data_IF_274625871420
#
_entry.id   IF_274625871420
#
_cell.length_a   1.000
_cell.length_b   1.000
_cell.length_c   1.000
_cell.angle_alpha   90.00
_cell.angle_beta   90.00
_cell.angle_gamma   90.00
#
_symmetry.space_group_name_H-M   'P 1'
#
loop_
_entity.id
_entity.type
_entity.pdbx_description
1 polymer ?
#
# COMPACT_ATOMS: atom_id res chain seq x y z
N UNK A 1 13.27 -28.40 62.00
CA UNK A 1 14.04 -28.16 61.43
C UNK A 1 14.76 -29.34 60.77
N UNK A 2 14.76 -29.50 59.34
CA UNK A 2 15.96 -29.73 59.00
C UNK A 2 15.47 -30.47 57.27
N UNK A 3 16.08 -30.25 56.22
CA UNK A 3 16.31 -30.08 54.86
C UNK A 3 15.82 -31.19 54.51
N UNK A 4 14.84 -31.19 53.66
CA UNK A 4 14.40 -32.15 52.17
C UNK A 4 16.01 -32.20 51.27
N UNK A 5 16.79 -32.84 50.91
CA UNK A 5 17.76 -32.80 50.19
C UNK A 5 17.64 -32.07 48.95
N UNK A 6 18.24 -30.97 48.94
CA UNK A 6 18.36 -29.53 47.98
C UNK A 6 19.17 -30.54 47.10
N UNK A 7 18.23 -30.94 45.73
CA UNK A 7 19.32 -31.22 44.32
C UNK A 7 20.07 -29.80 43.92
N UNK A 8 21.59 -30.36 43.58
CA UNK A 8 22.19 -29.18 43.39
C UNK A 8 21.66 -28.45 41.68
N UNK A 9 21.68 -26.65 42.25
CA UNK A 9 20.87 -26.46 41.26
C UNK A 9 21.28 -26.65 39.41
N UNK A 10 20.29 -27.58 38.65
CA UNK A 10 21.12 -27.48 37.29
C UNK A 10 21.38 -26.52 36.66
N UNK A 11 22.66 -26.24 36.12
CA UNK A 11 23.25 -24.99 35.78
C UNK A 11 22.22 -24.59 34.23
N UNK A 12 22.40 -23.94 34.12
CA UNK A 12 21.48 -23.35 33.12
C UNK A 12 21.78 -23.66 31.93
N UNK A 13 21.05 -24.47 30.78
CA UNK A 13 21.56 -25.02 29.61
C UNK A 13 22.38 -23.71 29.14
N UNK A 14 23.12 -24.18 28.14
CA UNK A 14 24.21 -22.80 28.12
C UNK A 14 22.73 -22.21 27.07
N UNK A 15 22.48 -20.75 27.19
CA UNK A 15 22.39 -20.14 25.99
C UNK A 15 22.89 -20.20 24.76
N UNK A 16 22.46 -20.74 23.85
CA UNK A 16 22.93 -21.62 22.76
C UNK A 16 23.56 -20.62 21.20
N UNK A 17 23.82 -19.26 22.14
CA UNK A 17 23.64 -17.75 21.14
C UNK A 17 24.85 -17.13 21.97
N UNK A 18 26.01 -17.85 21.98
CA UNK A 18 27.18 -16.74 22.37
C UNK A 18 27.74 -16.85 20.81
N UNK A 19 27.54 -15.87 19.95
CA UNK A 19 28.29 -15.68 18.41
C UNK A 19 30.14 -15.98 19.38
N UNK A 20 30.57 -16.48 18.45
CA UNK A 20 32.46 -16.66 18.83
C UNK A 20 32.59 -15.67 19.05
N UNK A 21 33.31 -15.17 20.21
CA UNK A 21 34.49 -13.89 20.44
C UNK A 21 35.32 -14.56 20.53
N UNK A 22 36.44 -13.59 20.07
CA UNK A 22 37.93 -13.61 20.30
C UNK A 22 38.44 -12.77 21.36
N UNK A 23 39.22 -12.94 21.94
CA UNK A 23 39.57 -11.63 23.16
C UNK A 23 41.05 -11.10 22.30
N UNK A 24 40.59 -9.80 22.13
CA UNK A 24 41.17 -8.72 21.47
C UNK A 24 42.55 -8.40 22.94
N UNK A 25 44.12 -8.32 22.96
CA UNK A 25 44.90 -7.76 23.61
C UNK A 25 44.33 -6.42 24.15
N UNK A 26 43.33 -5.57 23.92
CA UNK A 26 42.90 -3.95 24.37
C UNK A 26 41.91 -4.44 25.22
N UNK A 27 41.12 -5.77 25.62
CA UNK A 27 39.82 -5.81 26.16
C UNK A 27 38.21 -5.74 25.89
N UNK A 28 38.38 -5.61 24.56
CA UNK A 28 37.37 -5.52 23.30
C UNK A 28 37.60 -6.88 22.74
N UNK A 29 35.47 -7.10 22.61
CA UNK A 29 35.55 -8.44 22.13
C UNK A 29 34.70 -8.01 20.54
N UNK A 30 35.50 -8.75 19.26
CA UNK A 30 35.68 -8.66 18.36
C UNK A 30 34.35 -10.00 17.94
N UNK A 31 33.89 -9.80 17.09
CA UNK A 31 32.85 -10.89 16.09
C UNK A 31 33.13 -10.86 15.15
N UNK A 32 33.44 -12.16 14.53
CA UNK A 32 33.64 -12.89 13.45
C UNK A 32 32.30 -13.53 13.00
N UNK A 33 31.92 -13.40 11.25
CA UNK A 33 30.93 -14.27 11.16
C UNK A 33 31.67 -15.66 10.58
N UNK A 34 31.19 -16.52 11.11
CA UNK A 34 31.52 -17.84 10.56
C UNK A 34 30.45 -18.49 9.26
N UNK A 35 31.14 -18.96 7.70
CA UNK A 35 30.56 -19.83 7.09
C UNK A 35 30.25 -21.11 7.32
N UNK A 36 28.81 -21.00 7.66
CA UNK A 36 28.36 -22.86 7.11
C UNK A 36 27.03 -23.02 7.59
N UNK A 37 26.56 -24.11 6.53
CA UNK A 37 24.86 -23.74 6.28
C UNK A 37 24.05 -24.42 6.95
N UNK A 38 22.58 -23.80 7.19
CA UNK A 38 21.76 -24.64 8.22
C UNK A 38 20.68 -23.82 8.71
N UNK A 39 19.22 -23.22 7.92
CA UNK A 39 17.79 -23.08 8.22
C UNK A 39 17.21 -22.62 9.28
N UNK A 40 16.22 -21.79 9.13
CA UNK A 40 15.37 -21.36 10.11
C UNK A 40 15.60 -20.05 11.39
N UNK A 41 15.26 -19.16 10.93
CA UNK A 41 14.29 -18.45 11.73
C UNK A 41 14.36 -17.79 12.86
N UNK A 42 14.63 -16.55 13.57
CA UNK A 42 13.93 -15.75 14.89
C UNK A 42 14.74 -14.47 15.14
N UNK A 43 14.18 -13.03 14.55
CA UNK A 43 13.90 -11.59 14.54
C UNK A 43 14.67 -11.23 15.73
N UNK A 44 15.64 -10.25 15.31
CA UNK A 44 16.29 -8.75 16.37
C UNK A 44 16.06 -7.62 15.43
N UNK A 45 15.26 -6.98 15.95
CA UNK A 45 15.38 -5.84 15.28
C UNK A 45 16.23 -5.11 15.69
N UNK A 46 17.40 -4.35 14.93
CA UNK A 46 18.27 -3.65 15.07
C UNK A 46 18.08 -2.78 13.90
N UNK A 47 17.70 -1.57 13.96
CA UNK A 47 17.43 0.07 13.28
C UNK A 47 18.98 0.19 12.54
N UNK A 48 19.52 -0.58 11.86
CA UNK A 48 20.76 -0.16 10.73
C UNK A 48 20.43 1.20 9.82
N UNK A 49 20.90 2.52 10.04
CA UNK A 49 21.28 3.41 9.25
C UNK A 49 21.38 3.47 7.92
N UNK A 50 20.32 2.36 6.86
CA UNK A 50 20.71 1.99 6.01
C UNK A 50 20.03 3.24 4.87
N UNK A 51 20.99 4.83 5.09
CA UNK A 51 21.49 5.19 3.90
C UNK A 51 21.63 4.29 2.86
N UNK A 52 20.86 4.00 1.87
CA UNK A 52 21.11 3.01 0.92
C UNK A 52 21.26 4.10 0.25
N UNK A 53 22.36 4.46 -0.78
CA UNK A 53 22.68 4.87 -1.93
C UNK A 53 22.41 3.66 -2.68
N UNK A 54 20.87 3.04 -3.14
CA UNK A 54 20.15 2.36 -3.71
C UNK A 54 20.18 2.87 -5.17
N UNK A 55 20.41 2.52 -6.42
CA UNK A 55 19.95 2.92 -7.59
C UNK A 55 18.26 2.69 -6.93
N UNK A 56 17.67 3.67 -8.27
CA UNK A 56 16.00 3.99 -8.00
C UNK A 56 15.63 2.65 -8.46
N UNK A 57 14.35 2.01 -7.60
CA UNK A 57 13.77 0.59 -8.08
C UNK A 57 12.92 1.39 -8.95
N UNK A 58 12.77 -0.32 -9.92
CA UNK A 58 12.11 -0.39 -11.20
C UNK A 58 11.10 0.44 -10.95
N UNK A 59 10.47 0.49 -10.46
CA UNK A 59 8.99 0.79 -10.09
C UNK A 59 9.34 2.79 -10.04
N UNK A 60 10.21 3.23 -9.32
CA UNK A 60 10.43 4.51 -9.22
C UNK A 60 10.96 5.26 -11.05
N UNK A 61 11.98 4.39 -11.37
CA UNK A 61 12.38 4.42 -12.86
C UNK A 61 11.02 4.91 -13.81
N UNK A 62 10.29 3.58 -13.71
CA UNK A 62 9.34 3.39 -14.64
C UNK A 62 8.24 4.35 -14.39
N UNK A 63 7.75 5.01 -13.51
CA UNK A 63 7.14 6.09 -12.39
C UNK A 63 7.39 7.35 -13.14
N UNK A 64 9.32 7.90 -13.18
CA UNK A 64 9.39 8.72 -13.50
C UNK A 64 9.80 8.92 -14.93
N UNK A 65 10.06 7.69 -16.11
CA UNK A 65 9.87 7.98 -17.09
C UNK A 65 8.58 8.24 -17.67
N UNK A 66 7.68 7.27 -17.26
CA UNK A 66 6.12 7.60 -17.69
C UNK A 66 5.71 9.12 -17.62
N UNK A 67 6.51 9.83 -16.47
CA UNK A 67 5.54 10.89 -16.39
C UNK A 67 6.05 12.40 -17.49
N UNK A 68 7.52 12.39 -17.69
CA UNK A 68 7.99 13.07 -18.99
C UNK A 68 6.89 13.28 -19.95
N UNK A 69 6.88 11.90 -20.61
CA UNK A 69 5.93 11.29 -21.65
C UNK A 69 4.30 11.70 -21.53
N UNK A 70 3.94 11.68 -20.10
CA UNK A 70 2.26 11.59 -19.98
C UNK A 70 1.67 10.40 -20.13
N UNK A 71 2.68 9.30 -20.56
CA UNK A 71 2.06 8.00 -20.60
C UNK A 71 2.90 6.64 -19.63
N UNK A 72 1.63 6.13 -19.00
CA UNK A 72 1.66 5.42 -17.67
C UNK A 72 1.43 3.97 -17.91
N UNK A 73 1.30 3.66 -19.56
CA UNK A 73 1.05 2.11 -19.82
C UNK A 73 2.11 1.20 -19.30
N UNK A 74 3.34 1.92 -19.56
CA UNK A 74 4.07 0.73 -19.23
C UNK A 74 4.34 0.76 -17.78
N UNK A 75 4.43 1.68 -17.23
CA UNK A 75 4.29 1.55 -15.32
C UNK A 75 2.35 1.05 -15.40
N UNK A 76 1.60 1.01 -15.66
CA UNK A 76 0.79 0.19 -15.67
C UNK A 76 0.61 -1.18 -15.33
N UNK A 77 1.34 -1.63 -17.05
CA UNK A 77 1.59 -3.04 -17.29
C UNK A 77 2.63 -3.53 -16.19
N UNK A 78 3.42 -2.74 -15.29
CA UNK A 78 4.64 -3.18 -14.74
C UNK A 78 4.09 -3.84 -13.27
N UNK A 79 2.60 -2.96 -13.02
CA UNK A 79 2.42 -2.65 -11.50
C UNK A 79 1.12 -3.54 -11.43
N UNK A 80 0.56 -3.98 -12.42
CA UNK A 80 -0.55 -4.95 -12.80
C UNK A 80 0.26 -6.54 -12.91
N UNK A 81 1.86 -6.65 -12.91
CA UNK A 81 2.58 -7.63 -13.02
C UNK A 81 3.26 -8.02 -11.50
N UNK A 82 3.12 -6.97 -10.66
CA UNK A 82 3.19 -7.23 -9.13
C UNK A 82 2.19 -8.24 -8.63
N UNK A 83 2.88 -9.25 -7.89
CA UNK A 83 1.79 -9.51 -6.42
C UNK A 83 1.67 -8.37 -5.58
N UNK A 84 0.39 -8.83 -4.91
CA UNK A 84 -0.40 -7.91 -4.14
C UNK A 84 0.98 -7.34 -2.95
N UNK A 85 1.46 -8.17 -2.27
CA UNK A 85 2.87 -7.95 -1.48
C UNK A 85 3.54 -7.20 -2.19
N UNK A 86 4.52 -7.33 -2.90
CA UNK A 86 5.44 -6.90 -3.54
C UNK A 86 4.74 -5.43 -4.51
N UNK A 87 3.24 -4.97 -4.21
CA UNK A 87 3.08 -3.73 -4.84
C UNK A 87 3.00 -2.97 -3.74
N UNK A 88 2.45 -3.48 -2.07
CA UNK A 88 2.47 -3.12 -0.92
C UNK A 88 3.56 -2.42 -0.37
N UNK A 89 5.14 -3.00 -0.63
CA UNK A 89 6.07 -2.92 -0.14
C UNK A 89 6.48 -1.78 -1.10
N UNK A 90 6.62 -1.97 -2.48
CA UNK A 90 7.22 -0.46 -3.41
C UNK A 90 6.78 0.62 -2.93
N UNK A 91 4.87 0.82 -2.03
CA UNK A 91 4.35 1.91 -2.02
C UNK A 91 4.74 2.13 -0.16
N UNK A 92 5.21 1.40 0.68
CA UNK A 92 5.47 1.57 1.59
C UNK A 92 7.13 1.72 1.40
N UNK A 93 7.63 1.80 0.76
CA UNK A 93 8.84 2.17 0.52
C UNK A 93 9.21 3.44 0.65
N UNK A 94 8.08 4.17 -0.21
CA UNK A 94 8.18 5.57 -0.29
C UNK A 94 7.51 6.30 0.85
N UNK A 95 6.76 5.44 1.85
CA UNK A 95 6.59 6.51 3.54
C UNK A 95 7.66 7.19 3.97
N UNK A 96 7.37 8.19 4.56
CA UNK A 96 8.05 9.26 5.09
C UNK A 96 7.90 9.39 6.58
N UNK A 97 8.87 8.79 7.11
CA UNK A 97 8.85 8.02 8.35
C UNK A 97 9.27 8.83 9.88
N UNK A 98 9.68 9.90 9.64
CA UNK A 98 10.38 10.81 10.28
C UNK A 98 10.82 12.37 9.86
N UNK A 99 9.34 13.45 9.59
CA UNK A 99 9.79 14.50 9.78
C UNK A 99 8.95 15.12 10.44
N UNK A 100 9.54 15.63 11.67
CA UNK A 100 9.15 16.43 12.62
C UNK A 100 9.11 18.11 12.52
N UNK A 101 9.99 18.17 11.19
CA UNK A 101 9.70 19.45 10.24
C UNK A 101 9.52 19.82 9.38
N UNK A 102 8.26 20.27 9.14
CA UNK A 102 7.21 20.15 7.92
C UNK A 102 7.91 21.66 6.70
N UNK A 103 9.34 21.99 7.41
CA UNK A 103 9.56 22.82 6.38
C UNK A 103 10.70 22.45 5.70
N UNK A 104 11.17 21.18 5.47
CA UNK A 104 12.31 21.18 4.82
C UNK A 104 12.03 19.77 4.04
N UNK A 105 11.06 19.38 3.97
CA UNK A 105 10.57 18.15 2.94
C UNK A 105 10.05 18.32 1.70
N UNK A 106 10.48 20.01 1.22
CA UNK A 106 10.27 20.12 -0.22
C UNK A 106 11.43 19.80 -0.90
N UNK A 107 11.47 18.72 -1.95
CA UNK A 107 12.70 18.29 -2.87
C UNK A 107 13.05 16.66 -1.99
N UNK A 108 12.49 16.20 -1.03
CA UNK A 108 13.10 14.52 -0.74
C UNK A 108 12.00 13.75 -2.12
N UNK A 109 13.20 12.88 -2.46
CA UNK A 109 12.87 12.13 -3.14
C UNK A 109 11.19 11.44 -3.14
N UNK A 110 11.13 10.89 -1.81
CA UNK A 110 9.81 10.39 -1.25
C UNK A 110 8.87 11.57 -1.65
N UNK A 111 9.00 12.50 -1.52
CA UNK A 111 8.31 13.53 -1.58
C UNK A 111 7.32 13.55 -3.15
N UNK A 112 8.28 13.90 -4.01
CA UNK A 112 8.05 13.65 -5.38
C UNK A 112 7.55 12.48 -5.98
N UNK A 113 7.95 11.71 -5.50
CA UNK A 113 7.54 10.37 -5.55
C UNK A 113 6.34 10.09 -5.33
N UNK A 114 5.64 10.11 -4.13
CA UNK A 114 4.20 10.60 -3.33
C UNK A 114 3.58 11.46 -5.10
N UNK A 115 4.05 12.88 -5.24
CA UNK A 115 3.40 13.71 -6.27
C UNK A 115 3.43 13.29 -7.14
N UNK A 116 4.22 12.31 -7.96
CA UNK A 116 4.21 11.63 -9.13
C UNK A 116 3.09 10.89 -9.24
N UNK A 117 2.83 10.07 -8.61
CA UNK A 117 1.80 8.57 -8.08
C UNK A 117 0.31 9.68 -8.25
N UNK A 118 0.35 10.41 -7.51
CA UNK A 118 -1.07 11.24 -7.29
C UNK A 118 -1.11 12.03 -8.90
N UNK A 119 -0.66 12.68 -9.67
CA UNK A 119 -0.07 13.05 -11.47
C UNK A 119 -0.68 11.30 -12.20
N UNK A 120 -0.30 10.10 -11.46
CA UNK A 120 -0.67 8.89 -12.54
C UNK A 120 -1.71 8.73 -12.03
N UNK A 121 -2.63 8.61 -10.79
CA UNK A 121 -4.12 8.26 -10.58
C UNK A 121 -4.76 9.15 -11.40
N UNK A 122 -4.86 10.78 -11.17
CA UNK A 122 -5.22 11.72 -12.13
C UNK A 122 -5.18 11.42 -13.60
N UNK A 123 -4.16 10.79 -14.03
CA UNK A 123 -4.30 10.37 -15.54
C UNK A 123 -5.17 9.72 -15.86
N UNK A 124 -4.63 8.05 -14.84
CA UNK A 124 -5.67 6.65 -15.28
C UNK A 124 -7.00 6.88 -14.93
N UNK A 125 -7.47 7.68 -13.83
CA UNK A 125 -8.53 7.98 -14.09
C UNK A 125 -9.06 8.88 -14.58
N UNK A 126 -8.83 9.53 -15.33
CA UNK A 126 -9.16 10.36 -16.51
C UNK A 126 -9.55 9.82 -17.89
N UNK A 127 -8.29 8.69 -18.06
CA UNK A 127 -8.74 7.63 -19.37
C UNK A 127 -9.65 6.52 -19.10
N UNK A 128 -9.99 6.68 -18.00
CA UNK A 128 -11.07 5.70 -17.54
C UNK A 128 -10.40 3.72 -17.22
N UNK A 129 -9.51 3.52 -18.00
CA UNK A 129 -8.88 2.20 -17.92
C UNK A 129 -8.82 1.61 -16.95
N UNK A 130 -8.91 0.50 -16.56
CA UNK A 130 -8.30 -0.22 -15.42
C UNK A 130 -9.08 0.78 -13.98
N UNK A 131 -10.16 0.70 -14.03
CA UNK A 131 -10.73 1.39 -12.93
C UNK A 131 -10.60 0.83 -11.86
N UNK A 132 -11.22 -0.10 -11.58
CA UNK A 132 -11.19 -1.49 -10.55
C UNK A 132 -9.85 -1.63 -9.79
N UNK A 133 -9.04 -1.46 -10.64
CA UNK A 133 -7.32 -2.11 -10.23
C UNK A 133 -6.85 -0.71 -9.75
N UNK A 134 -7.21 0.52 -10.35
CA UNK A 134 -6.73 1.83 -10.54
C UNK A 134 -6.96 2.13 -8.78
N UNK A 135 -8.07 1.97 -8.53
CA UNK A 135 -9.33 2.43 -7.42
C UNK A 135 -8.38 1.61 -6.31
N UNK A 136 -8.35 0.50 -6.45
CA UNK A 136 -7.68 -0.45 -5.34
C UNK A 136 -6.13 -0.14 -4.77
N UNK A 137 -5.51 0.10 -6.28
CA UNK A 137 -4.18 0.77 -5.75
C UNK A 137 -4.33 2.29 -5.23
N UNK A 138 -5.44 2.90 -5.51
CA UNK A 138 -5.66 4.72 -4.80
C UNK A 138 -5.64 4.35 -3.19
N UNK A 139 -6.75 3.14 -2.91
CA UNK A 139 -6.81 3.12 -1.52
C UNK A 139 -6.31 2.71 -0.74
N UNK A 140 -5.08 1.75 -1.73
CA UNK A 140 -3.74 1.22 -0.36
C UNK A 140 -2.95 2.42 0.02
N UNK A 141 -2.72 3.44 -1.44
CA UNK A 141 -2.06 4.26 -1.04
C UNK A 141 -2.45 5.44 -0.38
N UNK A 142 -3.70 5.81 -0.32
CA UNK A 142 -4.22 6.67 0.05
C UNK A 142 -4.02 6.36 2.25
N UNK A 143 -4.25 5.07 2.49
CA UNK A 143 -3.88 3.89 3.51
C UNK A 143 -2.20 4.11 4.26
N UNK A 144 -1.44 4.52 3.28
CA UNK A 144 -0.03 4.10 3.12
C UNK A 144 0.31 6.08 3.81
N UNK A 145 0.52 6.70 2.78
CA UNK A 145 0.72 8.39 2.65
C UNK A 145 -0.50 9.15 2.76
N UNK A 146 -1.52 8.59 3.53
CA UNK A 146 -2.74 9.57 3.71
C UNK A 146 -2.32 11.10 5.13
N UNK A 147 -1.38 10.68 5.84
CA UNK A 147 -1.26 11.27 6.76
C UNK A 147 0.09 11.60 6.78
N UNK A 148 0.55 11.62 5.22
CA UNK A 148 1.57 12.76 4.92
C UNK A 148 0.90 14.12 4.12
N UNK A 149 -0.14 13.43 3.01
CA UNK A 149 -1.08 13.98 2.28
C UNK A 149 -1.76 15.11 2.78
N UNK A 150 -2.18 14.93 4.28
CA UNK A 150 -2.65 15.44 5.05
C UNK A 150 -2.26 16.56 5.73
N UNK A 151 -1.01 16.18 5.89
CA UNK A 151 -0.15 17.32 6.42
C UNK A 151 0.78 18.48 5.45
N UNK A 152 0.99 18.15 4.21
CA UNK A 152 1.39 19.06 2.94
C UNK A 152 0.41 19.15 1.96
N UNK A 153 0.04 20.91 2.42
CA UNK A 153 -0.61 21.65 1.31
C UNK A 153 -0.58 21.34 -0.24
N UNK A 154 0.74 21.22 -0.76
CA UNK A 154 1.27 21.08 -2.26
C UNK A 154 0.24 19.84 -2.78
N UNK A 155 0.57 18.51 -1.73
CA UNK A 155 -0.21 17.21 -2.01
C UNK A 155 -1.44 17.41 -1.87
N UNK A 156 -1.82 17.98 -1.07
CA UNK A 156 -3.30 18.30 -0.55
C UNK A 156 -4.45 18.98 -2.05
N UNK A 157 -3.30 19.91 -2.54
CA UNK A 157 -4.26 20.55 -3.98
C UNK A 157 -4.34 19.51 -5.02
N UNK A 158 -3.28 18.77 -5.24
CA UNK A 158 -3.42 17.52 -6.33
C UNK A 158 -4.39 16.19 -5.94
N UNK A 159 -4.54 15.99 -4.51
CA UNK A 159 -5.90 15.24 -4.13
C UNK A 159 -6.95 15.37 -3.96
N UNK A 160 -6.98 16.79 -3.72
CA UNK A 160 -8.35 17.51 -4.06
C UNK A 160 -8.83 17.52 -5.58
N UNK A 161 -7.84 17.49 -6.28
CA UNK A 161 -8.29 17.44 -8.34
C UNK A 161 -8.31 15.93 -8.64
N UNK A 162 -7.85 14.92 -8.03
CA UNK A 162 -8.01 13.60 -8.11
C UNK A 162 -9.61 13.39 -7.16
N UNK A 163 -9.68 13.39 -6.34
CA UNK A 163 -10.77 13.64 -5.86
C UNK A 163 -12.40 14.49 -6.82
N UNK A 164 -12.18 15.46 -7.48
CA UNK A 164 -13.03 16.45 -8.30
C UNK A 164 -13.39 15.10 -9.89
N UNK A 165 -11.86 14.25 -10.23
CA UNK A 165 -12.06 13.87 -11.55
C UNK A 165 -12.85 12.51 -11.07
N UNK A 166 -12.53 11.77 -9.15
CA UNK A 166 -13.10 10.43 -9.41
C UNK A 166 -14.74 10.95 -9.08
N UNK A 167 -15.08 12.13 -8.68
CA UNK A 167 -16.54 12.39 -8.00
C UNK A 167 -17.18 12.46 -9.65
N UNK A 168 -16.38 13.26 -10.47
CA UNK A 168 -17.42 13.09 -11.65
C UNK A 168 -17.28 11.71 -12.19
N UNK A 169 -16.14 11.00 -12.52
CA UNK A 169 -16.12 9.40 -13.42
C UNK A 169 -17.42 8.54 -12.37
N UNK A 170 -17.15 8.92 -11.47
CA UNK A 170 -18.25 7.93 -10.00
C UNK A 170 -19.59 8.78 -10.43
N UNK A 171 -19.88 9.75 -10.50
CA UNK A 171 -21.18 9.90 -11.03
C UNK A 171 -22.02 9.82 -12.14
N UNK A 172 -20.92 9.49 -13.42
CA UNK A 172 -21.53 9.11 -14.75
C UNK A 172 -21.28 6.93 -14.60
N UNK A 173 -20.63 6.72 -13.70
CA UNK A 173 -20.98 5.25 -13.42
C UNK A 173 -21.84 4.97 -12.52
N UNK A 174 -22.21 5.62 -11.74
CA UNK A 174 -23.16 5.26 -10.77
C UNK A 174 -24.59 5.81 -11.37
N UNK A 175 -24.77 7.05 -12.45
CA UNK A 175 -25.89 6.93 -13.32
C UNK A 175 -26.28 5.79 -13.85
N UNK A 176 -25.32 5.35 -15.03
CA UNK A 176 -25.39 4.37 -15.57
C UNK A 176 -26.15 3.24 -14.95
N UNK A 177 -25.67 2.64 -13.01
CA UNK A 177 -26.13 1.58 -12.36
C UNK A 177 -27.30 1.83 -12.24
N UNK A 178 -27.70 3.20 -11.58
CA UNK A 178 -29.08 3.32 -11.41
C UNK A 178 -30.27 3.71 -12.81
N UNK A 179 -29.35 3.69 -14.05
CA UNK A 179 -30.44 3.51 -14.93
C UNK A 179 -30.77 1.45 -15.43
N UNK A 180 -30.02 1.17 -15.04
CA UNK A 180 -29.69 -0.55 -14.98
C UNK A 180 -30.57 -0.83 -14.14
N UNK A 181 -30.49 -0.71 -13.08
CA UNK A 181 -31.13 -0.91 -11.96
C UNK A 181 -32.80 -0.57 -11.88
N UNK A 182 -33.18 0.96 -12.56
CA UNK A 182 -33.99 1.16 -12.74
C UNK A 182 -34.88 0.10 -13.58
N UNK A 183 -34.37 -0.27 -14.95
CA UNK A 183 -34.90 -1.11 -15.89
C UNK A 183 -34.89 -2.80 -15.37
N UNK A 184 -34.37 -2.84 -14.09
CA UNK A 184 -34.31 -4.60 -13.79
C UNK A 184 -34.99 -4.50 -12.95
N UNK A 185 -36.06 -3.32 -12.15
CA UNK A 185 -36.97 -3.12 -11.56
C UNK A 185 -38.42 -3.46 -12.00
N UNK A 186 -38.32 -2.71 -13.14
CA UNK A 186 -39.57 -2.60 -14.10
C UNK A 186 -39.49 -4.28 -15.08
N UNK A 187 -38.57 -4.54 -15.00
CA UNK A 187 -38.66 -5.89 -15.59
C UNK A 187 -38.32 -7.15 -14.64
N UNK A 188 -38.42 -6.94 -13.40
CA UNK A 188 -38.29 -8.15 -11.75
C UNK A 188 -39.97 -7.54 -11.69
N UNK A 189 -40.04 -6.58 -11.95
CA UNK A 189 -42.13 -6.20 -11.92
C UNK A 189 -42.70 -6.93 -12.57
N UNK A 190 -42.46 -7.22 -13.98
CA UNK A 190 -42.72 -8.40 -14.98
C UNK A 190 -42.53 -9.59 -14.54
N UNK A 191 -41.25 -9.98 -14.57
CA UNK A 191 -41.02 -11.29 -13.89
C UNK A 191 -41.69 -11.87 -12.78
N UNK A 192 -41.78 -10.98 -11.23
CA UNK A 192 -42.97 -11.30 -10.51
C UNK A 192 -43.74 -12.12 -10.75
N UNK A 193 -44.51 -12.06 -11.65
CA UNK A 193 -45.67 -12.43 -12.24
C UNK A 193 -45.51 -14.45 -12.58
N UNK A 194 -44.01 -14.47 -12.38
CA UNK A 194 -43.41 -16.09 -13.17
C UNK A 194 -42.37 -16.91 -12.36
N UNK A 195 -42.26 -16.11 -11.31
CA UNK A 195 -40.91 -16.48 -9.72
C UNK A 195 -39.89 -17.29 -10.31
N UNK A 196 -38.81 -16.13 -11.02
CA UNK A 196 -37.86 -16.93 -11.12
C UNK A 196 -36.94 -15.39 -10.88
N UNK A 197 -36.35 -14.82 -9.83
CA UNK A 197 -35.41 -14.05 -9.98
C UNK A 197 -33.82 -14.71 -10.43
N UNK A 198 -33.09 -14.20 -11.49
CA UNK A 198 -31.94 -14.58 -12.23
C UNK A 198 -30.97 -14.73 -11.57
N UNK A 199 -30.17 -15.53 -10.95
CA UNK A 199 -29.12 -15.30 -10.35
C UNK A 199 -28.06 -14.40 -10.96
N UNK A 200 -27.87 -13.95 -12.05
CA UNK A 200 -27.10 -13.78 -12.86
C UNK A 200 -27.53 -12.05 -12.78
N UNK A 201 -28.68 -11.68 -12.50
CA UNK A 201 -29.23 -10.30 -12.00
C UNK A 201 -28.51 -9.66 -10.47
N UNK A 202 -28.79 -10.77 -9.71
CA UNK A 202 -27.96 -10.44 -8.24
C UNK A 202 -26.88 -10.57 -7.99
N UNK A 203 -25.91 -11.00 -8.94
CA UNK A 203 -24.84 -10.78 -9.43
C UNK A 203 -24.07 -9.82 -9.83
N UNK A 204 -24.47 -9.28 -10.90
CA UNK A 204 -24.99 -7.74 -11.23
C UNK A 204 -24.75 -6.67 -10.40
N UNK A 205 -25.88 -6.90 -9.63
CA UNK A 205 -26.46 -5.82 -8.23
C UNK A 205 -25.06 -6.44 -7.09
N UNK A 206 -24.87 -7.49 -6.52
CA UNK A 206 -23.64 -7.24 -5.64
C UNK A 206 -22.39 -6.58 -6.07
N UNK A 207 -22.24 -6.81 -7.12
CA UNK A 207 -20.79 -6.22 -8.13
C UNK A 207 -20.73 -4.64 -7.95
N UNK A 208 -21.92 -4.29 -8.52
CA UNK A 208 -22.54 -2.34 -8.22
C UNK A 208 -22.49 -2.21 -6.99
N UNK A 209 -22.88 -2.75 -6.13
CA UNK A 209 -22.92 -2.21 -4.73
C UNK A 209 -21.11 -2.48 -4.24
N UNK A 210 -20.71 -3.34 -4.42
CA UNK A 210 -19.02 -3.53 -4.08
C UNK A 210 -18.20 -2.23 -4.70
N UNK A 211 -18.63 -2.16 -6.30
CA UNK A 211 -17.73 -1.11 -6.52
C UNK A 211 -17.85 0.35 -5.72
N UNK A 212 -19.63 0.51 -5.84
CA UNK A 212 -20.04 1.78 -4.61
C UNK A 212 -19.44 1.69 -3.47
N UNK A 213 -19.31 0.91 -2.99
CA UNK A 213 -18.45 1.26 -1.82
C UNK A 213 -17.25 1.38 -1.86
N UNK A 214 -16.40 0.62 -2.53
CA UNK A 214 -14.98 1.05 -3.08
C UNK A 214 -14.71 2.31 -2.82
N UNK A 215 -15.36 2.67 -4.03
CA UNK A 215 -15.11 4.39 -4.76
C UNK A 215 -15.73 5.55 -3.63
N UNK A 216 -16.43 5.10 -2.85
CA UNK A 216 -17.19 5.87 -2.04
C UNK A 216 -16.42 6.36 -0.82
N UNK A 217 -15.64 4.69 -0.42
CA UNK A 217 -14.52 4.87 0.67
C UNK A 217 -13.34 5.69 0.12
N UNK A 218 -12.74 5.56 -0.86
CA UNK A 218 -11.96 6.30 -1.37
C UNK A 218 -12.25 7.99 -1.21
N UNK A 219 -13.12 8.07 -2.14
CA UNK A 219 -13.90 9.56 -1.48
C UNK A 219 -13.70 10.49 -0.27
N UNK A 220 -14.18 9.42 0.49
CA UNK A 220 -14.72 9.20 1.93
C UNK A 220 -13.44 9.90 2.84
N UNK A 221 -12.35 8.80 2.07
CA UNK A 221 -10.86 9.09 2.45
C UNK A 221 -10.00 10.59 1.83
N UNK A 222 -10.08 11.04 1.27
CA UNK A 222 -9.42 12.19 0.16
C UNK A 222 -10.52 13.11 0.99
N UNK A 223 -11.28 13.34 1.59
CA UNK A 223 -12.29 14.28 2.06
C UNK A 223 -11.82 14.36 3.54
N UNK A 224 -11.29 13.38 4.18
CA UNK A 224 -10.96 13.32 5.41
C UNK A 224 -9.55 13.81 5.58
N UNK A 225 -8.70 13.91 4.47
CA UNK A 225 -7.19 13.98 4.54
C UNK A 225 -7.32 15.81 3.93
N UNK A 226 -8.30 16.28 3.43
CA UNK A 226 -8.26 17.61 2.79
C UNK A 226 -9.26 18.76 3.59
#
# INVERSE_FOLDING_TARGET
>A
VRNKPIEPPKKPEKAPFFLPSVPSLSGEILFTPSEANGDVKGNGVEMNDRKLDMAPSTFLQLLQSSTEIKNFSAFTDYIKGLSPSALDMELRMLQIIDDENLEDLDGKPEMISIELLLDYFVCEISYKNNFEFIQAVIRLFLKIHGETIRRHPKLQGKAKKLLEIQSDVWQKIDTMFQRTRCMGYNQAELISNNNKLDSRLLAHYLIQTMMRDQIGLVRSRIDQLL
#
